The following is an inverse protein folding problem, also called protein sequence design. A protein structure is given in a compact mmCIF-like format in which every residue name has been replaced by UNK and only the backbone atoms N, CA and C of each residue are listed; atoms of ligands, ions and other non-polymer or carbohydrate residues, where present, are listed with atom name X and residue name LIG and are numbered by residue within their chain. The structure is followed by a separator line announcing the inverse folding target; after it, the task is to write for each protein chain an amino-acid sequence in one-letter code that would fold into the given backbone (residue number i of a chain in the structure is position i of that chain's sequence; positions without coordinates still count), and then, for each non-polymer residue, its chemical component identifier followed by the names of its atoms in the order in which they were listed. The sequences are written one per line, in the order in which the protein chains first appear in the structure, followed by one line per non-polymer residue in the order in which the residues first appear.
data_IF_491456212140
#
_entry.id   IF_491456212140
#
_cell.length_a   1.000
_cell.length_b   1.000
_cell.length_c   1.000
_cell.angle_alpha   90.00
_cell.angle_beta   90.00
_cell.angle_gamma   90.00
#
_symmetry.space_group_name_H-M   'P 1'
#
loop_
_entity.id
_entity.type
_entity.pdbx_description
1 polymer ?
#
# COMPACT_ATOMS: atom_id res chain seq x y z
N UNK A 1 -42.12 -1.98 -37.96
CA UNK A 1 -41.50 -2.57 -37.56
C UNK A 1 -41.67 -3.35 -35.56
N UNK A 2 -42.21 -4.24 -35.42
CA UNK A 2 -42.57 -4.59 -33.95
C UNK A 2 -41.67 -5.03 -33.47
N UNK A 3 -40.81 -4.96 -32.77
CA UNK A 3 -40.48 -5.37 -32.28
C UNK A 3 -40.84 -5.97 -30.88
N UNK A 4 -39.97 -7.68 -31.19
CA UNK A 4 -41.03 -8.96 -30.33
C UNK A 4 -40.61 -8.39 -29.23
N UNK A 5 -41.67 -8.39 -27.56
CA UNK A 5 -41.26 -8.04 -26.51
C UNK A 5 -39.86 -9.01 -26.01
N UNK A 6 -39.67 -10.28 -26.45
CA UNK A 6 -38.67 -11.61 -26.55
C UNK A 6 -37.45 -10.94 -26.34
N UNK A 7 -37.23 -10.21 -27.14
CA UNK A 7 -36.01 -9.71 -28.21
C UNK A 7 -36.07 -8.29 -27.08
N UNK A 8 -36.77 -7.86 -26.93
CA UNK A 8 -36.26 -6.33 -25.68
C UNK A 8 -35.85 -7.24 -24.06
N UNK A 9 -36.79 -8.00 -23.62
CA UNK A 9 -36.58 -8.50 -22.84
C UNK A 9 -34.67 -9.00 -23.14
N UNK A 10 -34.24 -10.15 -23.97
CA UNK A 10 -33.16 -10.56 -23.82
C UNK A 10 -31.89 -9.36 -23.99
N UNK A 11 -32.37 -8.25 -24.52
CA UNK A 11 -31.43 -7.58 -24.47
C UNK A 11 -31.37 -6.34 -23.45
N UNK A 12 -32.34 -6.35 -22.71
CA UNK A 12 -32.09 -5.65 -21.18
C UNK A 12 -31.57 -6.80 -20.10
N UNK A 13 -31.77 -7.86 -20.49
CA UNK A 13 -30.55 -8.65 -19.64
C UNK A 13 -29.22 -9.32 -20.32
N UNK A 14 -29.16 -8.66 -21.12
CA UNK A 14 -27.42 -8.70 -21.97
C UNK A 14 -27.04 -7.04 -21.18
N UNK A 15 -27.61 -6.56 -21.49
CA UNK A 15 -27.41 -4.94 -20.98
C UNK A 15 -26.86 -4.96 -19.45
N UNK A 16 -27.55 -5.91 -19.09
CA UNK A 16 -27.46 -6.01 -17.29
C UNK A 16 -26.33 -6.72 -16.89
N UNK A 17 -26.10 -7.20 -17.56
CA UNK A 17 -25.21 -8.23 -17.04
C UNK A 17 -23.70 -7.77 -17.95
N UNK A 18 -23.42 -6.70 -18.71
CA UNK A 18 -22.22 -5.86 -19.31
C UNK A 18 -22.26 -5.05 -18.02
N UNK A 19 -23.20 -3.91 -17.70
CA UNK A 19 -22.96 -2.88 -16.87
C UNK A 19 -22.64 -3.99 -15.34
N UNK A 20 -23.24 -4.93 -15.13
CA UNK A 20 -22.69 -5.96 -13.58
C UNK A 20 -21.25 -6.04 -14.11
N UNK A 21 -20.91 -7.16 -14.94
CA UNK A 21 -19.44 -7.23 -15.48
C UNK A 21 -18.68 -5.78 -15.30
N UNK A 22 -19.23 -5.21 -16.32
CA UNK A 22 -18.25 -3.66 -15.99
C UNK A 22 -18.21 -3.34 -14.87
N UNK A 23 -18.88 -3.03 -14.29
CA UNK A 23 -18.47 -2.14 -12.28
C UNK A 23 -18.07 -3.23 -11.65
N UNK A 24 -18.03 -4.82 -11.62
CA UNK A 24 -16.97 -5.13 -10.77
C UNK A 24 -15.44 -5.21 -11.71
N UNK A 25 -15.42 -5.20 -12.89
CA UNK A 25 -14.08 -4.87 -13.30
C UNK A 25 -13.61 -3.32 -13.19
N UNK A 26 -14.50 -2.35 -12.82
CA UNK A 26 -14.24 -1.09 -13.00
C UNK A 26 -14.34 -0.97 -11.20
N UNK A 27 -14.50 -1.86 -10.36
CA UNK A 27 -14.40 -1.93 -8.82
C UNK A 27 -12.84 -2.56 -8.71
N UNK A 28 -11.74 -1.21 -9.07
CA UNK A 28 -10.55 -1.79 -9.29
C UNK A 28 -9.83 -2.92 -8.21
N UNK A 29 -9.50 -3.69 -7.94
CA UNK A 29 -9.30 -4.40 -7.38
C UNK A 29 -8.27 -4.13 -6.03
N UNK A 30 -8.62 -3.84 -4.75
CA UNK A 30 -7.94 -3.48 -3.32
C UNK A 30 -6.94 -4.56 -3.48
N UNK A 31 -5.89 -4.49 -3.02
CA UNK A 31 -4.79 -5.25 -3.03
C UNK A 31 -4.90 -5.14 -1.73
N UNK A 32 -4.00 -6.09 -0.81
CA UNK A 32 -3.43 -5.67 0.41
C UNK A 32 -1.70 -5.31 0.78
N UNK A 33 -0.95 -4.82 1.33
CA UNK A 33 -0.08 -4.09 1.52
C UNK A 33 0.89 -5.44 1.70
N UNK A 34 0.20 -6.87 2.28
CA UNK A 34 1.30 -7.95 2.15
C UNK A 34 1.06 -8.50 0.39
N UNK A 35 0.50 -8.34 -0.16
CA UNK A 35 0.65 -8.91 -1.44
C UNK A 35 0.94 -8.09 -2.29
N UNK A 36 1.01 -6.72 -1.88
CA UNK A 36 1.79 -5.57 -2.95
C UNK A 36 3.00 -5.60 -2.47
N UNK A 37 4.14 -5.56 -1.49
CA UNK A 37 5.46 -5.77 -0.80
C UNK A 37 6.21 -6.61 -0.54
N UNK A 38 5.04 -7.49 0.35
CA UNK A 38 5.84 -8.28 1.41
C UNK A 38 6.02 -9.41 0.83
N UNK A 39 5.20 -9.97 -0.85
CA UNK A 39 5.91 -11.22 -1.44
C UNK A 39 7.25 -11.87 -1.61
N UNK A 40 8.09 -10.91 -1.69
CA UNK A 40 9.39 -11.07 -1.99
C UNK A 40 10.04 -11.69 -1.01
N UNK A 41 9.62 -11.23 0.27
CA UNK A 41 10.59 -10.23 1.64
C UNK A 41 10.43 -11.64 2.48
N UNK A 42 11.62 -12.16 2.90
CA UNK A 42 11.48 -13.66 4.29
C UNK A 42 11.24 -12.26 5.59
N UNK A 43 10.06 -12.63 5.93
CA UNK A 43 9.63 -11.99 6.90
C UNK A 43 10.39 -12.36 8.27
N UNK A 44 10.77 -13.39 8.54
CA UNK A 44 11.90 -14.00 9.31
C UNK A 44 13.28 -13.80 9.29
N UNK A 45 13.46 -12.84 8.16
CA UNK A 45 14.94 -13.00 8.28
C UNK A 45 14.84 -11.05 8.86
N UNK A 46 13.73 -10.26 9.11
CA UNK A 46 13.57 -9.08 8.90
C UNK A 46 14.39 -9.10 10.78
N UNK A 47 15.55 -8.44 10.91
CA UNK A 47 15.70 -7.42 12.19
C UNK A 47 16.03 -6.01 12.52
N UNK A 48 15.50 -5.27 11.03
CA UNK A 48 15.55 -3.75 11.70
C UNK A 48 14.76 -3.33 10.64
N UNK A 49 13.76 -2.14 11.22
CA UNK A 49 12.90 -1.26 10.39
C UNK A 49 13.36 -0.01 11.09
N UNK A 50 13.75 0.97 10.11
CA UNK A 50 14.29 2.42 9.97
C UNK A 50 13.04 3.30 10.05
N UNK A 51 12.56 4.13 10.86
CA UNK A 51 11.33 5.48 10.38
C UNK A 51 12.08 6.58 10.81
N UNK A 52 11.71 7.17 9.80
CA UNK A 52 12.76 8.64 9.54
C UNK A 52 10.89 9.74 9.58
N UNK A 53 10.59 10.69 10.44
CA UNK A 53 9.60 11.54 10.66
C UNK A 53 9.96 12.83 9.46
N UNK A 54 9.30 12.89 8.11
CA UNK A 54 9.64 14.46 8.39
C UNK A 54 8.85 15.01 8.67
N UNK A 55 9.38 16.56 9.21
CA UNK A 55 8.06 17.81 9.78
C UNK A 55 9.09 19.05 9.19
N UNK A 56 7.74 19.50 8.80
CA UNK A 56 7.67 20.96 7.99
C UNK A 56 8.52 21.66 8.24
N UNK A 57 9.42 21.95 9.05
CA UNK A 57 10.51 22.62 9.66
C UNK A 57 11.57 22.16 9.92
N UNK A 58 12.98 21.70 8.76
CA UNK A 58 13.56 21.37 8.44
C UNK A 58 15.04 21.61 9.62
N UNK A 59 14.75 21.52 11.01
CA UNK A 59 16.04 21.37 11.47
C UNK A 59 16.08 19.78 12.29
N UNK A 60 15.09 18.91 12.44
CA UNK A 60 15.15 18.04 13.51
C UNK A 60 14.56 16.74 12.23
N UNK A 61 15.06 16.19 11.74
CA UNK A 61 14.91 14.79 11.54
C UNK A 61 14.44 13.98 12.36
N UNK A 62 13.40 13.34 13.04
CA UNK A 62 13.43 12.11 14.15
C UNK A 62 13.28 11.59 13.74
N UNK A 63 14.40 10.10 13.48
CA UNK A 63 15.02 9.07 13.31
C UNK A 63 14.46 7.70 14.50
N UNK A 64 14.05 7.10 14.20
CA UNK A 64 13.75 5.55 14.95
C UNK A 64 14.22 4.40 14.62
N UNK A 65 14.73 3.24 15.00
CA UNK A 65 15.46 2.13 14.86
C UNK A 65 14.95 1.20 15.40
N UNK A 66 13.80 0.00 14.79
CA UNK A 66 12.95 -0.92 15.57
C UNK A 66 13.96 -1.93 15.28
N UNK A 67 14.38 -2.98 16.38
CA UNK A 67 15.52 -4.31 16.10
C UNK A 67 14.80 -5.32 17.00
N UNK A 68 13.81 -4.94 18.15
CA UNK A 68 12.83 -5.77 18.89
C UNK A 68 12.14 -6.80 18.12
N UNK A 69 12.51 -7.71 17.82
CA UNK A 69 11.64 -8.90 16.89
C UNK A 69 10.34 -8.71 17.28
N UNK A 70 9.50 -8.67 18.10
CA UNK A 70 8.30 -8.55 18.63
C UNK A 70 7.63 -7.40 18.20
N UNK A 71 8.15 -5.99 18.49
CA UNK A 71 7.87 -4.38 17.71
C UNK A 71 8.00 -5.00 16.38
N UNK A 72 8.71 -5.27 15.44
CA UNK A 72 8.80 -5.57 14.54
C UNK A 72 7.63 -6.68 13.33
N UNK A 73 7.62 -8.06 14.20
CA UNK A 73 6.60 -8.30 14.04
C UNK A 73 5.14 -7.23 13.91
N UNK A 74 4.80 -7.25 15.00
CA UNK A 74 3.49 -6.12 15.24
C UNK A 74 3.89 -5.44 14.01
N UNK A 75 4.49 -4.45 13.72
CA UNK A 75 4.50 -3.16 12.77
C UNK A 75 4.22 -4.04 11.46
N UNK A 76 4.94 -5.40 11.69
CA UNK A 76 4.40 -5.56 9.78
C UNK A 76 3.16 -6.12 9.72
N UNK A 77 3.01 -6.80 10.84
CA UNK A 77 1.73 -7.28 10.89
C UNK A 77 0.51 -6.50 10.80
N UNK A 78 0.60 -5.15 11.46
CA UNK A 78 -0.45 -4.05 11.20
C UNK A 78 -0.35 -3.36 9.87
N UNK A 79 0.52 -3.45 9.31
CA UNK A 79 0.46 -3.13 7.37
C UNK A 79 0.02 -4.06 6.98
N UNK A 80 0.34 -5.13 7.52
CA UNK A 80 0.10 -6.81 6.20
C UNK A 80 -0.82 -6.03 5.31
N UNK A 81 -2.15 -5.66 6.74
CA UNK A 81 -3.66 -5.97 6.42
C UNK A 81 -4.12 -4.89 5.85
N UNK A 82 -2.97 -3.52 5.36
CA UNK A 82 -4.04 -2.18 4.85
C UNK A 82 -4.20 -2.47 3.83
N UNK A 83 -5.65 -1.87 3.26
CA UNK A 83 -5.94 -2.43 1.61
C UNK A 83 -5.26 -1.34 0.97
N UNK A 84 -4.96 -1.52 -0.42
CA UNK A 84 -4.44 -0.56 -1.44
C UNK A 84 -5.05 -0.53 -2.55
N UNK A 85 -5.41 0.67 -3.15
CA UNK A 85 -5.99 0.65 -4.89
C UNK A 85 -4.36 1.57 -5.43
N UNK A 86 -3.93 0.67 -6.42
CA UNK A 86 -2.51 1.15 -7.58
C UNK A 86 -2.88 2.52 -7.54
N UNK A 87 -2.11 3.29 -7.84
CA UNK A 87 -2.26 4.80 -8.25
C UNK A 87 -1.34 5.55 -8.65
N UNK A 88 -1.94 6.40 -9.98
CA UNK A 88 -0.42 7.00 -10.82
C UNK A 88 0.05 8.21 -10.35
N UNK A 89 -0.57 8.33 -9.15
CA UNK A 89 -0.20 9.78 -8.13
C UNK A 89 -0.05 10.03 -7.15
N UNK A 90 0.94 10.11 -6.48
CA UNK A 90 1.01 10.62 -4.82
C UNK A 90 1.30 11.96 -4.74
N UNK A 91 0.00 12.60 -3.98
CA UNK A 91 -0.01 13.88 -3.48
C UNK A 91 1.02 14.12 -2.19
N UNK A 92 1.83 14.46 -2.25
CA UNK A 92 3.05 15.79 -1.32
C UNK A 92 2.14 15.80 -0.20
N UNK A 93 2.95 15.25 1.20
CA UNK A 93 2.22 15.70 2.16
C UNK A 93 3.13 16.41 3.30
N UNK A 94 3.01 17.28 4.12
CA UNK A 94 4.03 18.00 5.33
C UNK A 94 4.04 16.38 6.36
N UNK A 95 2.94 15.73 6.45
CA UNK A 95 3.28 14.85 7.19
C UNK A 95 3.78 13.44 6.69
N UNK A 96 5.28 13.43 6.74
CA UNK A 96 5.28 11.91 5.40
C UNK A 96 6.29 11.17 6.49
N UNK A 97 6.17 9.81 6.49
CA UNK A 97 7.46 9.13 6.89
C UNK A 97 7.69 8.16 5.61
N UNK A 98 9.13 8.14 6.22
CA UNK A 98 10.13 6.95 5.32
C UNK A 98 10.10 6.21 6.23
N UNK A 99 10.16 4.77 5.52
CA UNK A 99 10.26 3.71 6.19
C UNK A 99 11.15 2.34 5.75
N UNK A 100 12.16 1.74 6.18
CA UNK A 100 12.97 1.38 5.84
C UNK A 100 13.36 -0.03 6.12
N UNK A 101 12.95 -1.15 6.02
CA UNK A 101 12.41 -2.92 5.88
C UNK A 101 14.29 -3.01 5.71
N UNK A 102 14.70 -4.37 6.60
CA UNK A 102 16.16 -4.51 6.61
C UNK A 102 16.16 -5.71 7.02
N UNK A 103 16.81 -6.70 6.41
CA UNK A 103 17.20 -8.06 6.35
C UNK A 103 18.87 -8.15 6.27
N UNK A 104 19.60 -8.72 7.34
CA UNK A 104 20.88 -8.60 7.38
C UNK A 104 21.57 -7.77 6.62
N UNK A 105 21.02 -6.56 7.30
CA UNK A 105 21.55 -4.92 7.08
C UNK A 105 21.13 -4.28 5.63
N UNK A 106 20.59 -5.08 4.96
CA UNK A 106 20.60 -5.27 3.17
C UNK A 106 19.07 -4.22 3.33
N UNK A 107 18.75 -3.59 2.72
CA UNK A 107 17.33 -2.73 2.19
C UNK A 107 16.71 -3.79 1.50
N UNK A 108 15.25 -4.07 1.78
CA UNK A 108 14.71 -5.02 1.20
C UNK A 108 13.45 -4.36 0.43
N UNK A 109 12.65 -3.61 1.44
CA UNK A 109 11.47 -2.58 0.98
C UNK A 109 12.14 -0.93 2.07
N UNK A 110 11.49 0.06 1.07
CA UNK A 110 11.74 1.28 1.42
C UNK A 110 9.53 1.64 1.19
N UNK A 111 9.06 2.42 2.10
CA UNK A 111 8.12 2.89 1.90
C UNK A 111 7.92 4.27 1.98
N UNK A 112 7.43 5.60 1.20
CA UNK A 112 7.01 7.27 1.54
C UNK A 112 5.46 6.41 2.00
N UNK A 113 5.22 7.31 3.27
CA UNK A 113 3.70 6.86 4.14
C UNK A 113 3.36 9.09 3.39
N UNK A 114 2.60 9.40 2.68
CA UNK A 114 2.76 10.32 2.33
C UNK A 114 0.79 10.71 2.96
N UNK A 115 1.05 11.66 4.31
CA UNK A 115 -0.36 11.69 4.91
C UNK A 115 -0.91 10.30 5.55
N UNK A 116 -2.23 10.63 5.52
CA UNK A 116 -2.73 9.11 5.73
C UNK A 116 -3.14 8.70 4.37
N UNK A 117 -2.98 9.23 3.14
CA UNK A 117 -3.85 8.58 2.20
C UNK A 117 -2.78 8.17 1.18
N UNK A 118 -1.70 8.15 1.01
CA UNK A 118 -0.90 7.81 -0.28
C UNK A 118 0.39 6.75 0.63
N UNK A 119 0.95 5.55 0.01
CA UNK A 119 1.64 4.67 0.04
C UNK A 119 2.22 5.07 -1.13
N UNK A 120 4.00 4.95 -1.08
CA UNK A 120 4.72 4.79 -2.03
C UNK A 120 6.02 3.65 -1.67
N UNK A 121 5.78 2.14 -2.49
CA UNK A 121 6.67 1.23 -2.06
C UNK A 121 7.75 0.78 -2.67
N UNK A 122 8.82 0.80 -2.73
CA UNK A 122 10.21 0.79 -2.89
C UNK A 122 10.72 -0.70 -2.71
N UNK A 123 10.80 -1.62 -3.93
CA UNK A 123 11.59 -3.24 -3.33
C UNK A 123 12.71 -2.84 -3.99
N UNK A 124 13.37 -3.20 -3.12
CA UNK A 124 14.93 -3.01 -3.12
C UNK A 124 15.14 -4.44 -4.40
N UNK A 125 16.41 -4.31 -4.99
CA UNK A 125 16.53 -5.63 -5.08
C UNK A 125 15.74 -6.48 -6.48
N UNK A 126 15.00 -5.61 -6.44
CA UNK A 126 13.78 -6.57 -7.18
C UNK A 126 14.18 -7.11 -8.45
N UNK A 127 13.63 -8.74 -8.77
CA UNK A 127 13.83 -9.34 -10.27
C UNK A 127 13.31 -8.36 -11.28
N UNK A 128 12.70 -7.21 -10.92
CA UNK A 128 11.53 -6.81 -12.15
C UNK A 128 11.56 -5.12 -11.33
N UNK A 129 12.99 -4.65 -12.37
CA UNK A 129 13.14 -3.13 -11.69
C UNK A 129 12.01 -2.04 -12.57
N UNK A 130 10.80 -2.63 -13.53
CA UNK A 130 9.82 -1.48 -13.75
C UNK A 130 9.03 -1.33 -12.68
N UNK A 131 8.96 -2.66 -11.96
CA UNK A 131 8.12 -3.12 -10.57
C UNK A 131 8.10 -1.96 -9.48
N UNK A 132 9.75 -2.01 -9.66
CA UNK A 132 10.18 -1.64 -8.11
C UNK A 132 9.99 -0.83 -7.41
N UNK A 133 9.03 0.40 -7.92
CA UNK A 133 8.67 1.20 -7.74
C UNK A 133 6.89 1.97 -7.99
N UNK A 134 6.05 1.19 -7.00
CA UNK A 134 4.77 1.52 -7.34
C UNK A 134 4.06 2.57 -5.97
N UNK A 135 2.88 4.00 -6.42
CA UNK A 135 2.42 4.26 -5.58
C UNK A 135 1.26 3.71 -5.27
N UNK A 136 0.34 3.61 -4.25
CA UNK A 136 -0.94 3.36 -4.00
C UNK A 136 -1.56 4.24 -3.23
N UNK A 137 -2.98 4.34 -3.52
CA UNK A 137 -3.95 4.95 -2.60
C UNK A 137 -4.52 3.92 -1.08
N UNK A 138 -3.98 4.59 -0.06
CA UNK A 138 -4.67 3.64 1.11
C UNK A 138 -6.04 3.65 1.34
N UNK A 139 -6.93 2.85 0.82
CA UNK A 139 -8.24 2.70 0.78
C UNK A 139 -8.96 2.65 2.48
N UNK A 140 -7.92 1.65 3.25
CA UNK A 140 -8.18 1.25 4.45
C UNK A 140 -7.26 0.37 5.62
N UNK A 141 -7.60 -0.10 6.75
CA UNK A 141 -6.60 -0.83 7.77
C UNK A 141 -5.16 0.27 8.12
N UNK A 142 -5.01 1.46 7.56
CA UNK A 142 -3.83 2.08 8.23
C UNK A 142 -4.63 2.64 9.20
N UNK A 143 -3.11 2.62 10.25
CA UNK A 143 -3.43 2.77 11.90
C UNK A 143 -2.16 3.89 11.67
N UNK A 144 -2.56 5.10 11.50
CA UNK A 144 -0.98 6.48 11.61
C UNK A 144 -0.30 6.46 12.85
N UNK A 145 -1.45 5.90 13.99
CA UNK A 145 -1.05 6.61 15.77
C UNK A 145 0.34 5.43 16.02
N UNK A 146 -0.32 4.19 15.32
CA UNK A 146 1.24 3.12 15.74
C UNK A 146 2.68 3.96 15.33
N UNK A 147 2.60 4.68 14.45
CA UNK A 147 4.11 5.21 13.97
C UNK A 147 4.19 6.26 14.69
N UNK A 148 3.18 7.20 15.06
CA UNK A 148 3.26 8.31 15.73
C UNK A 148 3.75 7.84 17.26
N UNK A 149 3.10 6.99 18.33
CA UNK A 149 3.47 6.30 18.96
C UNK A 149 5.02 6.21 19.46
N UNK A 150 5.71 5.45 18.33
CA UNK A 150 7.27 5.19 18.05
C UNK A 150 7.77 6.46 18.53
N UNK A 151 7.85 7.34 18.38
CA UNK A 151 7.80 9.25 18.60
C UNK A 151 8.20 9.64 20.05
N UNK A 152 7.21 8.78 20.63
CA UNK A 152 6.54 9.23 22.09
C UNK A 152 7.44 9.39 22.99
#
# INVERSE_FOLDING_TARGET
MKIQKKYVLSFIIIFVVIVVAGAIFASKSTITFKDAALGQVNLEEIDTIEIIKSDDNSTNERKITVSDPKEIHQIINEFSRVQLKKSNSSTPSPDSYWITIRSKQERKLGLTILGEKNIVIYKYNSANPKNSIVSYEIISGYNGKLIQNLFK
#
